data_IF_060734234927
#
_entry.id   IF_060734234927
#
_cell.length_a   1.000
_cell.length_b   1.000
_cell.length_c   1.000
_cell.angle_alpha   90.00
_cell.angle_beta   90.00
_cell.angle_gamma   90.00
#
_symmetry.space_group_name_H-M   'P 1'
#
loop_
_entity.id
_entity.type
_entity.pdbx_description
1 polymer ?
#
# COMPACT_ATOMS: atom_id res chain seq x y z
N UNK A 1 -6.18 -5.86 13.51
CA UNK A 1 -5.45 -4.39 12.80
C UNK A 1 -6.16 -3.71 12.15
N UNK A 2 -6.85 -4.03 11.30
CA UNK A 2 -7.89 -3.29 9.95
C UNK A 2 -9.05 -3.81 10.60
N UNK A 3 -9.96 -3.00 11.44
CA UNK A 3 -11.37 -2.99 12.18
C UNK A 3 -12.46 -2.93 10.20
N UNK A 4 -13.40 -3.10 10.14
CA UNK A 4 -13.91 -3.68 8.90
C UNK A 4 -14.00 -2.06 8.20
N UNK A 5 -14.18 -0.82 9.39
CA UNK A 5 -14.13 0.64 8.66
C UNK A 5 -13.07 1.41 9.01
N UNK A 6 -11.86 0.61 9.15
CA UNK A 6 -10.75 1.67 9.38
C UNK A 6 -10.33 2.06 8.04
N UNK A 7 -10.61 1.07 6.77
CA UNK A 7 -9.71 1.45 5.50
C UNK A 7 -10.87 2.23 4.86
N UNK A 8 -11.90 2.34 4.97
CA UNK A 8 -13.36 3.48 4.35
C UNK A 8 -12.56 4.82 5.30
N UNK A 9 -12.68 4.85 6.34
CA UNK A 9 -12.28 6.10 7.56
C UNK A 9 -10.92 6.62 6.84
N UNK A 10 -9.82 5.87 6.36
CA UNK A 10 -8.97 6.49 5.64
C UNK A 10 -9.05 6.72 4.50
N UNK A 11 -9.26 6.43 3.92
CA UNK A 11 -9.50 6.43 2.49
C UNK A 11 -10.49 7.95 2.56
N UNK A 12 -11.13 8.29 3.35
CA UNK A 12 -11.77 9.45 3.46
C UNK A 12 -11.09 10.33 3.82
N UNK A 13 -9.93 10.01 4.55
CA UNK A 13 -9.50 11.01 5.51
C UNK A 13 -8.14 11.56 3.73
N UNK A 14 -7.31 10.41 3.57
CA UNK A 14 -6.56 11.13 2.28
C UNK A 14 -7.44 11.79 0.86
N UNK A 15 -8.47 11.35 0.84
CA UNK A 15 -9.06 11.89 -0.38
C UNK A 15 -10.30 13.56 -0.24
N UNK A 16 -10.47 13.57 1.47
CA UNK A 16 -11.10 14.79 1.70
C UNK A 16 -10.76 16.10 1.13
N UNK A 17 -9.13 16.59 1.12
CA UNK A 17 -8.71 17.69 0.93
C UNK A 17 -8.85 18.21 -0.78
N UNK A 18 -9.05 17.29 -1.46
CA UNK A 18 -10.29 17.63 -2.91
C UNK A 18 -11.40 17.61 -3.28
N UNK A 19 -12.21 17.14 -2.14
CA UNK A 19 -13.68 17.62 -1.99
C UNK A 19 -13.86 18.62 -1.32
N UNK A 20 -12.75 19.86 -0.54
CA UNK A 20 -12.52 20.94 -0.16
C UNK A 20 -12.54 21.83 -1.05
N UNK A 21 -12.17 21.76 -2.34
CA UNK A 21 -11.63 22.74 -3.11
C UNK A 21 -10.08 23.16 -3.01
N UNK A 22 -9.56 22.25 -2.62
CA UNK A 22 -7.94 22.50 -1.43
C UNK A 22 -6.93 21.83 -2.54
N UNK A 23 -5.56 21.81 -2.83
CA UNK A 23 -5.01 21.03 -2.96
C UNK A 23 -4.62 20.07 -2.02
N UNK A 24 -4.91 18.72 -3.20
CA UNK A 24 -4.88 17.47 -2.89
C UNK A 24 -3.61 17.52 -1.78
N UNK A 25 -3.64 16.50 -0.51
CA UNK A 25 -2.55 16.40 0.01
C UNK A 25 -1.31 15.09 -0.41
N UNK A 26 -0.21 15.02 -0.35
CA UNK A 26 0.25 13.73 -0.97
C UNK A 26 0.04 12.64 0.30
N UNK A 27 0.24 11.64 0.11
CA UNK A 27 0.38 10.58 1.02
C UNK A 27 0.90 8.96 0.52
N UNK A 28 1.62 8.59 1.82
CA UNK A 28 2.48 7.11 1.96
C UNK A 28 1.36 6.18 2.70
N UNK A 29 0.99 5.11 2.38
CA UNK A 29 0.05 4.35 2.99
C UNK A 29 0.82 2.72 3.26
N UNK A 30 1.10 2.45 3.85
CA UNK A 30 1.73 0.87 3.97
C UNK A 30 0.32 0.25 4.20
N UNK A 31 -0.04 -0.41 3.39
CA UNK A 31 -1.24 -1.09 3.19
C UNK A 31 -1.63 -2.83 3.03
N UNK A 32 -2.13 -3.82 3.53
CA UNK A 32 -2.25 -5.09 2.96
C UNK A 32 -2.42 -5.11 1.52
N UNK A 33 -1.55 -5.91 0.96
CA UNK A 33 -2.10 -6.18 -0.39
C UNK A 33 -3.83 -6.49 -0.99
N UNK A 34 -4.39 -6.50 0.31
CA UNK A 34 -6.16 -6.81 -0.57
C UNK A 34 -6.60 -5.99 -0.41
N UNK A 35 -5.79 -4.72 -0.33
CA UNK A 35 -6.75 -3.78 0.05
C UNK A 35 -6.93 -2.48 -1.67
N UNK A 36 -6.17 -2.81 -2.38
CA UNK A 36 -5.99 -2.32 -3.50
C UNK A 36 -7.59 -3.21 -4.55
N UNK A 37 -7.71 -4.44 -3.98
CA UNK A 37 -8.90 -5.56 -4.70
C UNK A 37 -10.51 -4.83 -3.86
N UNK A 38 -10.69 -4.11 -3.15
CA UNK A 38 -12.18 -3.19 -2.53
C UNK A 38 -12.49 -2.36 -3.34
N UNK A 39 -13.39 -2.58 -3.89
CA UNK A 39 -14.14 -1.41 -5.01
C UNK A 39 -14.64 -0.14 -4.46
N UNK A 40 -15.19 -0.99 -3.30
CA UNK A 40 -16.19 0.43 -2.89
C UNK A 40 -14.96 1.35 -1.64
N UNK A 41 -14.37 0.38 -0.75
CA UNK A 41 -13.42 1.46 0.24
C UNK A 41 -12.46 1.86 -0.48
N UNK A 42 -11.76 1.76 -1.44
CA UNK A 42 -10.39 1.67 -1.85
C UNK A 42 -10.53 2.73 -3.46
N UNK A 43 -11.15 1.97 -4.05
CA UNK A 43 -11.32 2.30 -5.39
C UNK A 43 -12.27 3.61 -6.23
N UNK A 44 -13.36 3.71 -5.58
CA UNK A 44 -14.66 4.33 -6.01
C UNK A 44 -14.10 5.68 -5.22
N UNK A 45 -13.64 5.96 -3.89
CA UNK A 45 -13.33 7.06 -3.32
C UNK A 45 -12.13 7.88 -4.01
N UNK A 46 -10.95 6.91 -4.76
CA UNK A 46 -9.76 7.35 -5.26
C UNK A 46 -10.19 7.99 -6.50
N UNK A 47 -11.08 7.77 -7.37
CA UNK A 47 -11.35 7.98 -8.48
C UNK A 47 -12.79 9.00 -8.47
N UNK A 48 -13.42 8.78 -7.68
CA UNK A 48 -14.24 10.39 -7.33
C UNK A 48 -13.55 11.48 -6.88
N UNK A 49 -12.13 10.97 -6.29
CA UNK A 49 -10.93 12.17 -5.83
C UNK A 49 -10.12 12.33 -6.86
N UNK A 50 -10.12 12.26 -8.26
CA UNK A 50 -9.51 12.03 -9.26
C UNK A 50 -7.96 11.68 -8.97
N UNK A 51 -7.57 10.72 -7.72
CA UNK A 51 -6.52 10.47 -7.65
C UNK A 51 -5.77 8.91 -7.70
N UNK A 52 -4.90 9.05 -8.68
CA UNK A 52 -4.10 7.78 -9.33
C UNK A 52 -2.89 7.81 -8.98
N UNK A 53 -3.14 6.89 -7.43
CA UNK A 53 -1.86 6.37 -6.73
C UNK A 53 -1.15 4.83 -7.53
N UNK A 54 0.46 5.04 -6.83
CA UNK A 54 0.96 4.08 -7.54
C UNK A 54 1.29 3.23 -6.21
N UNK A 55 2.38 2.39 -6.82
CA UNK A 55 2.55 0.68 -5.73
C UNK A 55 4.28 0.76 -5.90
N UNK A 56 4.48 0.73 -4.59
CA UNK A 56 5.51 -0.05 -4.02
C UNK A 56 5.92 -1.18 -3.02
N UNK A 57 6.50 -2.34 -3.60
CA UNK A 57 6.80 -3.45 -3.30
C UNK A 57 7.42 -3.92 -2.88
N UNK A 58 8.23 -3.76 -1.56
CA UNK A 58 9.36 -4.73 -0.93
C UNK A 58 9.46 -6.19 -1.34
N UNK A 59 10.80 -6.11 -1.89
CA UNK A 59 11.17 -7.63 -1.81
C UNK A 59 11.30 -8.42 -0.20
N UNK A 60 11.52 -7.57 1.18
CA UNK A 60 11.07 -8.38 1.98
C UNK A 60 10.46 -7.32 3.03
N UNK A 61 9.22 -8.56 3.63
CA UNK A 61 8.51 -8.49 3.94
C UNK A 61 8.63 -7.61 5.17
N UNK A 62 7.50 -6.30 5.63
CA UNK A 62 7.18 -5.80 6.74
C UNK A 62 7.10 -6.81 8.16
N UNK A 63 8.32 -6.45 9.25
CA UNK A 63 7.99 -7.81 10.31
C UNK A 63 7.74 -7.04 11.63
N UNK A 64 6.74 -6.77 12.12
CA UNK A 64 6.24 -6.55 13.49
C UNK A 64 7.20 -6.79 14.62
N UNK A 65 7.84 -6.52 15.05
CA UNK A 65 8.88 -6.91 16.34
C UNK A 65 8.04 -6.11 17.71
N UNK A 66 7.30 -7.09 18.02
CA UNK A 66 6.67 -6.55 19.66
C UNK A 66 7.57 -6.04 20.63
N UNK A 67 7.77 -5.16 21.53
CA UNK A 67 8.25 -5.13 22.53
C UNK A 67 9.08 -6.19 24.09
N UNK A 68 9.41 -6.41 24.54
CA UNK A 68 10.06 -7.31 25.37
C UNK A 68 8.87 -7.39 26.35
N UNK A 69 8.38 -8.70 26.97
CA UNK A 69 7.72 -9.00 27.67
C UNK A 69 5.92 -8.72 27.31
N UNK A 70 5.85 -8.34 25.51
CA UNK A 70 4.60 -8.35 25.44
C UNK A 70 3.36 -9.61 25.21
N UNK A 71 4.93 -10.69 24.83
CA UNK A 71 3.78 -12.19 25.04
C UNK A 71 3.99 -13.00 26.04
N UNK A 72 2.80 -13.57 26.00
CA UNK A 72 2.99 -15.03 27.23
C UNK A 72 3.61 -15.84 26.53
N UNK A 73 4.90 -16.45 26.67
CA UNK A 73 5.89 -17.57 26.08
C UNK A 73 5.19 -18.64 25.45
N UNK A 74 4.79 -18.55 24.22
CA UNK A 74 4.30 -20.06 23.26
C UNK A 74 5.72 -20.61 22.61
N UNK A 75 5.42 -22.28 22.46
CA UNK A 75 6.54 -22.71 22.29
C UNK A 75 6.63 -23.02 20.85
N UNK A 76 6.05 -22.02 19.67
CA UNK A 76 6.15 -21.89 18.44
C UNK A 76 7.10 -20.92 18.31
N UNK A 77 7.95 -21.07 17.59
CA UNK A 77 9.46 -20.05 16.93
C UNK A 77 8.74 -19.31 15.99
N UNK A 78 7.51 -20.04 14.94
CA UNK A 78 6.78 -19.58 13.63
C UNK A 78 6.40 -18.35 13.94
N UNK A 79 5.92 -17.99 15.31
CA UNK A 79 5.10 -16.51 15.66
C UNK A 79 6.19 -15.31 16.00
N UNK A 80 7.18 -15.39 16.13
CA UNK A 80 8.96 -14.21 15.84
C UNK A 80 8.77 -13.17 15.28
N UNK A 81 7.75 -12.99 13.85
CA UNK A 81 7.61 -12.47 13.14
C UNK A 81 6.35 -12.10 12.62
N UNK A 82 4.94 -11.70 13.05
CA UNK A 82 4.24 -11.04 12.43
C UNK A 82 3.73 -9.51 12.12
N UNK A 83 3.85 -9.53 10.82
CA UNK A 83 2.81 -9.03 10.06
C UNK A 83 1.41 -10.26 9.53
N UNK A 84 0.47 -9.79 9.98
CA UNK A 84 -0.33 -10.75 9.59
C UNK A 84 -0.53 -10.97 8.06
N UNK A 85 -0.25 -9.98 6.98
CA UNK A 85 -0.47 -9.62 5.52
C UNK A 85 0.64 -9.27 5.31
N UNK A 86 1.10 -10.02 3.83
CA UNK A 86 1.95 -9.35 2.86
C UNK A 86 1.72 -7.68 2.61
N UNK A 87 2.46 -6.29 2.82
CA UNK A 87 1.99 -5.05 2.87
C UNK A 87 2.76 -4.89 1.80
N UNK A 88 2.44 -3.53 1.42
CA UNK A 88 3.01 -2.51 -0.02
C UNK A 88 2.51 -1.26 0.29
N UNK A 89 3.08 -0.43 -0.19
CA UNK A 89 2.94 0.70 -0.28
C UNK A 89 2.00 1.67 -1.20
N UNK A 90 1.40 2.15 -0.91
CA UNK A 90 0.17 2.64 -1.61
C UNK A 90 0.61 4.47 -1.93
N UNK A 91 1.04 4.88 -3.09
CA UNK A 91 1.53 6.70 -2.15
C UNK A 91 1.09 7.63 -3.97
N UNK A 92 0.58 8.84 -3.41
CA UNK A 92 -0.19 9.76 -3.96
C UNK A 92 1.20 10.79 -4.02
N UNK A 93 1.39 11.37 -4.89
CA UNK A 93 1.99 12.82 -4.70
C UNK A 93 1.65 13.86 -4.83
N UNK A 94 0.10 14.16 -4.46
CA UNK A 94 -1.23 14.91 -4.02
C UNK A 94 -1.55 15.67 -5.68
N UNK A 95 -0.57 15.84 -6.31
CA UNK A 95 -1.07 16.44 -8.03
C UNK A 95 0.28 15.29 -9.02
N UNK A 96 -0.34 15.48 -10.11
CA UNK A 96 0.40 14.30 -10.96
C UNK A 96 1.82 15.09 -11.15
N UNK A 97 1.95 16.00 -11.17
CA UNK A 97 3.47 16.37 -11.62
C UNK A 97 4.48 15.81 -10.46
N UNK A 98 4.18 15.89 -9.27
CA UNK A 98 4.29 15.30 -8.11
C UNK A 98 4.75 13.45 -8.19
N UNK A 99 3.66 13.09 -8.32
CA UNK A 99 3.18 11.95 -8.86
C UNK A 99 3.83 11.20 -9.33
N UNK A 100 4.46 12.14 -10.92
CA UNK A 100 5.19 11.55 -11.25
C UNK A 100 6.79 11.53 -11.68
N UNK A 101 7.20 12.33 -10.83
CA UNK A 101 8.46 12.79 -9.79
C UNK A 101 8.77 12.02 -8.97
N UNK A 102 7.19 11.65 -8.23
CA UNK A 102 8.05 10.03 -6.92
C UNK A 102 7.82 8.69 -8.24
N UNK A 103 7.00 8.57 -9.06
CA UNK A 103 7.20 7.51 -9.66
C UNK A 103 8.42 7.40 -10.40
N UNK A 104 8.57 8.18 -10.76
CA UNK A 104 10.51 8.23 -11.42
C UNK A 104 11.55 7.50 -10.35
N UNK A 105 10.99 8.51 -9.20
CA UNK A 105 12.33 8.21 -7.95
C UNK A 105 12.27 6.59 -7.45
N UNK A 106 11.01 6.07 -7.28
CA UNK A 106 10.20 5.23 -7.54
C UNK A 106 11.14 3.98 -7.80
N UNK A 107 11.05 4.08 -9.55
CA UNK A 107 12.12 3.01 -10.37
C UNK A 107 13.19 3.05 -9.96
N UNK A 108 13.97 4.07 -9.48
CA UNK A 108 15.23 3.64 -9.16
C UNK A 108 15.72 3.08 -7.47
N UNK A 109 14.25 3.20 -6.95
CA UNK A 109 14.91 2.39 -5.59
C UNK A 109 14.79 0.78 -5.60
N UNK A 110 16.15 0.49 -5.16
CA UNK A 110 16.50 -0.80 -4.76
C UNK A 110 16.05 -1.65 -3.94
N UNK A 111 15.60 -3.10 -4.22
CA UNK A 111 14.82 -3.65 -3.14
C UNK A 111 13.38 -4.11 -3.18
N UNK A 112 12.56 -3.35 -3.88
CA UNK A 112 11.28 -2.93 -4.27
C UNK A 112 10.57 -2.82 -5.76
N UNK A 113 9.97 -3.61 -6.28
CA UNK A 113 9.17 -3.96 -7.16
C UNK A 113 7.88 -2.67 -7.70
N UNK A 114 7.99 -1.66 -8.69
CA UNK A 114 7.52 -0.60 -9.33
C UNK A 114 6.20 -1.40 -9.58
N UNK A 115 4.58 -0.87 -9.07
CA UNK A 115 4.14 -0.73 -10.14
C UNK A 115 2.91 0.93 -10.33
N UNK A 116 2.71 1.17 -11.53
CA UNK A 116 2.09 2.40 -11.76
C UNK A 116 0.38 2.31 -11.75
N UNK A 117 0.10 1.39 -11.52
CA UNK A 117 -1.29 0.93 -11.74
C UNK A 117 -1.64 -0.68 -11.14
N UNK A 118 -3.07 -0.87 -10.88
CA UNK A 118 -3.98 -2.53 -10.37
C UNK A 118 -3.25 -3.33 -11.71
N UNK A 119 -3.12 -2.62 -12.99
CA UNK A 119 -3.16 -3.55 -14.29
C UNK A 119 -1.50 -4.30 -13.67
N UNK A 120 -0.94 -2.86 -13.74
CA UNK A 120 0.67 -3.24 -13.82
C UNK A 120 1.07 -4.08 -12.04
N UNK A 121 0.77 -4.11 -11.30
CA UNK A 121 0.43 -4.91 -10.15
C UNK A 121 0.27 -6.48 -10.40
N UNK A 122 -1.17 -6.22 -11.48
CA UNK A 122 -1.51 -7.96 -11.33
C UNK A 122 -0.51 -8.68 -12.70
N UNK A 123 0.51 -7.31 -13.75
CA UNK A 123 1.65 -8.27 -14.73
C UNK A 123 2.37 -8.60 -13.64
N UNK A 124 2.99 -7.83 -12.47
CA UNK A 124 4.50 -8.44 -12.18
C UNK A 124 4.22 -9.79 -11.26
N UNK A 125 2.47 -10.00 -10.77
CA UNK A 125 2.37 -10.85 -10.17
C UNK A 125 2.53 -12.24 -11.32
N UNK A 126 2.02 -11.81 -12.33
CA UNK A 126 2.31 -12.86 -13.54
C UNK A 126 3.72 -13.77 -13.57
N UNK A 127 4.67 -13.03 -13.81
CA UNK A 127 6.04 -12.55 -14.12
C UNK A 127 6.57 -13.51 -13.02
N UNK A 128 6.69 -13.19 -11.88
CA UNK A 128 7.06 -13.79 -10.73
C UNK A 128 6.51 -15.18 -10.60
N UNK A 129 5.67 -15.37 -10.96
CA UNK A 129 5.03 -16.85 -11.29
C UNK A 129 5.15 -17.90 -12.28
N UNK A 130 5.79 -17.13 -13.44
CA UNK A 130 6.96 -17.66 -14.59
C UNK A 130 8.42 -17.63 -14.29
N UNK A 131 8.51 -16.78 -13.60
CA UNK A 131 10.18 -17.13 -13.41
C UNK A 131 10.14 -18.24 -12.08
N UNK A 132 9.48 -18.70 -11.18
CA UNK A 132 9.51 -19.95 -9.90
C UNK A 132 8.96 -21.28 -10.48
N UNK A 133 8.63 -20.95 -12.28
CA UNK A 133 8.39 -22.57 -12.51
C UNK A 133 9.62 -22.90 -13.31
#
# INVERSE_FOLDING_TARGET
PYSGSHIAQLMQHVTRSIKSGKNSKPWFLLLPQWVHKRKDEYEAPLLAAGQRPFFLIPHKRYVYVPPPNYRSKKASDVHKKSSPFVSMWYIWGGNEAMNQRLMNAARKVDGCDFARSKNALRDLRRKHKKRNK
#
